data_IF_385863470684
#
_entry.id   IF_385863470684
#
_cell.length_a   1.000
_cell.length_b   1.000
_cell.length_c   1.000
_cell.angle_alpha   90.00
_cell.angle_beta   90.00
_cell.angle_gamma   90.00
#
_symmetry.space_group_name_H-M   'P 1'
#
loop_
_entity.id
_entity.type
_entity.pdbx_description
1 polymer ?
#
# COMPACT_ATOMS: atom_id res chain seq x y z
N UNK A 1 7.47 -5.74 -30.36
CA UNK A 1 8.24 -5.86 -28.77
C UNK A 1 6.41 -5.74 -28.54
N UNK A 2 7.05 -7.11 -27.04
CA UNK A 2 5.89 -7.55 -26.22
C UNK A 2 5.36 -5.92 -25.30
N UNK A 3 4.64 -4.99 -25.34
CA UNK A 3 4.14 -4.05 -24.96
C UNK A 3 3.65 -4.69 -23.29
N UNK A 4 4.08 -4.61 -22.37
CA UNK A 4 4.23 -5.22 -21.02
C UNK A 4 3.75 -4.11 -19.94
N UNK A 5 2.44 -3.68 -19.68
CA UNK A 5 1.86 -2.96 -18.90
C UNK A 5 1.68 -3.43 -17.36
N UNK A 6 3.35 -3.00 -17.02
CA UNK A 6 3.25 -2.76 -15.32
C UNK A 6 2.65 -1.74 -14.85
N UNK A 7 2.00 -2.43 -13.56
CA UNK A 7 1.93 -1.34 -12.48
C UNK A 7 2.60 -2.09 -11.18
N UNK A 8 2.49 -1.10 -10.21
CA UNK A 8 2.88 -0.88 -8.71
C UNK A 8 2.11 -0.78 -7.95
N UNK A 9 1.54 -1.98 -7.61
CA UNK A 9 0.65 -1.61 -5.98
C UNK A 9 1.96 -1.68 -4.17
N UNK A 10 1.51 -0.65 -3.69
CA UNK A 10 2.08 -0.37 -2.01
C UNK A 10 0.98 -0.97 -1.21
N UNK A 11 0.94 -1.80 -0.61
CA UNK A 11 0.30 -2.73 0.84
C UNK A 11 0.50 -1.75 2.00
N UNK A 12 0.07 -0.06 2.40
CA UNK A 12 0.64 0.26 3.37
C UNK A 12 -0.56 -0.15 4.27
N UNK A 13 -1.21 -0.75 5.21
CA UNK A 13 -1.78 -0.47 5.77
C UNK A 13 -1.50 0.09 7.07
N UNK A 14 -2.52 0.90 8.19
CA UNK A 14 -2.06 1.38 9.49
C UNK A 14 -1.89 0.81 10.53
N UNK A 15 -2.36 -0.30 11.01
CA UNK A 15 -2.50 -1.28 11.79
C UNK A 15 -0.51 -2.23 11.52
N UNK A 16 -0.06 -1.23 12.38
CA UNK A 16 1.61 -1.92 12.59
C UNK A 16 1.61 -2.68 13.54
N UNK A 17 2.48 -4.29 13.82
CA UNK A 17 2.29 -4.63 14.66
C UNK A 17 3.53 -4.38 15.60
N UNK A 18 4.64 -3.72 15.16
CA UNK A 18 5.88 -3.55 16.03
C UNK A 18 5.30 -1.88 16.46
N UNK A 19 5.96 -0.98 15.20
CA UNK A 19 5.87 0.31 15.15
C UNK A 19 4.43 1.17 14.71
N UNK A 20 3.92 1.74 15.39
CA UNK A 20 2.22 2.12 15.38
C UNK A 20 2.80 3.47 14.26
N UNK A 21 1.93 3.37 13.02
CA UNK A 21 2.13 4.25 11.95
C UNK A 21 3.22 3.97 11.21
N UNK A 22 4.19 2.92 10.88
CA UNK A 22 5.67 2.58 10.52
C UNK A 22 5.40 3.30 8.88
N UNK A 23 4.30 3.43 8.75
CA UNK A 23 4.59 3.89 6.91
C UNK A 23 4.90 5.35 6.25
N UNK A 24 3.90 5.94 7.75
CA UNK A 24 4.13 7.68 7.93
C UNK A 24 5.69 7.89 8.80
N UNK A 25 5.81 6.80 9.74
CA UNK A 25 7.13 7.13 10.21
C UNK A 25 8.57 7.94 9.67
N UNK A 26 9.08 9.09 9.28
CA UNK A 26 9.74 9.62 8.89
C UNK A 26 11.67 8.85 9.04
N UNK A 27 12.15 8.95 7.95
CA UNK A 27 13.50 8.36 7.81
C UNK A 27 14.26 9.26 7.24
N UNK A 28 15.34 10.23 7.77
CA UNK A 28 15.62 11.27 7.16
C UNK A 28 14.94 12.67 6.80
N UNK A 29 14.05 12.63 7.33
CA UNK A 29 12.69 13.75 6.52
C UNK A 29 11.68 13.16 5.62
N UNK A 30 11.60 11.76 5.18
CA UNK A 30 10.94 11.72 4.49
C UNK A 30 10.02 10.02 5.10
N UNK A 31 8.60 9.85 5.20
CA UNK A 31 8.20 9.38 5.13
C UNK A 31 8.57 7.84 4.81
N UNK A 32 8.53 6.47 5.10
CA UNK A 32 8.87 5.06 4.57
C UNK A 32 7.75 5.03 3.10
N UNK A 33 6.68 5.45 2.87
CA UNK A 33 5.77 5.46 2.18
C UNK A 33 6.31 6.47 1.12
N UNK A 34 7.06 7.55 1.63
CA UNK A 34 7.49 8.14 -0.18
C UNK A 34 9.02 7.75 -0.01
N UNK A 35 9.84 7.17 0.61
CA UNK A 35 10.66 6.85 0.11
C UNK A 35 10.65 5.45 -0.75
N UNK A 36 9.72 4.68 -1.03
CA UNK A 36 9.00 3.68 -1.55
C UNK A 36 8.50 4.51 -3.03
N UNK A 37 8.11 5.25 -3.02
CA UNK A 37 7.30 5.64 -3.89
C UNK A 37 8.55 6.48 -4.77
N UNK A 38 9.37 6.98 -4.22
CA UNK A 38 10.42 7.94 -5.03
C UNK A 38 11.11 6.69 -5.42
N UNK A 39 11.71 5.63 -5.03
CA UNK A 39 12.44 4.62 -5.85
C UNK A 39 11.76 4.55 -6.93
N UNK A 40 10.47 3.36 -6.96
CA UNK A 40 10.10 3.05 -8.28
C UNK A 40 9.65 4.04 -9.23
N UNK A 41 9.66 5.70 -8.82
CA UNK A 41 9.84 6.48 -10.15
C UNK A 41 10.96 6.49 -10.76
N UNK A 42 12.24 6.46 -9.96
CA UNK A 42 13.75 6.68 -10.63
C UNK A 42 14.31 5.38 -11.01
N UNK A 43 13.00 4.26 -11.01
CA UNK A 43 13.87 2.96 -11.64
C UNK A 43 13.19 2.76 -12.84
N UNK A 44 11.24 2.91 -12.66
CA UNK A 44 9.90 2.52 -13.28
C UNK A 44 9.71 3.65 -13.69
N UNK A 45 9.30 3.70 -14.97
CA UNK A 45 8.05 4.32 -15.49
C UNK A 45 6.53 3.35 -15.91
N UNK A 46 5.98 3.18 -14.66
CA UNK A 46 4.50 2.69 -13.87
C UNK A 46 4.08 3.38 -13.44
N UNK A 47 2.50 2.93 -13.23
CA UNK A 47 1.24 3.15 -12.49
C UNK A 47 1.61 2.85 -11.27
N UNK A 48 1.46 3.95 -9.92
CA UNK A 48 1.58 3.48 -8.71
C UNK A 48 0.19 3.60 -8.15
N UNK A 49 -0.03 2.14 -7.35
CA UNK A 49 -1.36 2.25 -6.75
C UNK A 49 -0.76 2.50 -4.84
N UNK A 50 -1.63 2.75 -4.08
CA UNK A 50 -1.61 2.71 -2.09
C UNK A 50 -2.41 2.02 -2.08
N UNK A 51 -2.90 0.75 -1.71
CA UNK A 51 -3.85 0.70 -0.56
C UNK A 51 -3.36 0.59 0.71
N UNK A 52 -4.47 1.17 1.59
CA UNK A 52 -4.48 1.45 2.91
C UNK A 52 -5.62 1.45 3.51
N UNK A 53 -6.03 1.06 4.94
CA UNK A 53 -7.08 1.24 5.41
C UNK A 53 -6.80 2.36 6.39
N UNK A 54 -5.98 3.18 6.13
CA UNK A 54 -5.43 4.74 6.63
C UNK A 54 -6.21 5.43 6.09
N UNK A 55 -6.71 6.63 6.44
CA UNK A 55 -6.74 8.14 6.05
C UNK A 55 -5.79 8.62 5.44
N UNK A 56 -4.83 8.82 7.10
CA UNK A 56 -3.66 9.51 6.89
C UNK A 56 -2.55 8.61 5.89
N UNK A 57 -2.25 7.75 5.68
CA UNK A 57 -1.74 7.17 4.73
C UNK A 57 -1.83 7.44 3.15
N UNK A 58 -3.61 7.04 3.07
CA UNK A 58 -3.74 7.74 1.27
C UNK A 58 -3.75 9.33 1.52
N UNK A 59 -3.54 10.05 2.46
CA UNK A 59 -3.52 11.35 2.02
C UNK A 59 -1.98 11.80 1.62
N UNK A 60 -1.05 11.21 2.78
CA UNK A 60 -0.20 11.15 2.11
C UNK A 60 0.49 10.63 0.80
N UNK A 61 -0.27 9.54 0.15
CA UNK A 61 -0.14 8.90 -1.30
C UNK A 61 -0.34 10.06 -2.04
N UNK A 62 -1.68 10.58 -1.60
CA UNK A 62 -2.30 11.48 -2.90
C UNK A 62 -1.37 12.54 -2.93
N UNK A 63 -0.75 13.13 -1.92
CA UNK A 63 -0.14 14.19 -2.12
C UNK A 63 1.87 13.97 -2.94
N UNK A 64 1.89 12.38 -2.81
CA UNK A 64 2.62 12.33 -3.77
C UNK A 64 2.42 11.96 -5.08
N UNK A 65 1.07 11.69 -5.86
CA UNK A 65 0.32 11.27 -6.66
C UNK A 65 0.67 10.04 -7.28
N UNK A 66 0.05 9.64 -6.00
CA UNK A 66 -0.11 8.12 -6.35
C UNK A 66 -1.88 7.87 -6.37
N UNK A 67 -2.07 6.90 -7.29
CA UNK A 67 -3.74 6.46 -7.28
C UNK A 67 -3.93 5.90 -5.70
N UNK A 68 -5.16 5.72 -5.49
CA UNK A 68 -5.63 5.17 -4.22
C UNK A 68 -6.90 4.17 -4.19
N UNK A 69 -6.23 2.93 -3.59
CA UNK A 69 -7.61 1.87 -2.91
C UNK A 69 -7.79 1.85 -1.96
N UNK A 70 -8.89 2.55 -1.43
CA UNK A 70 -9.49 1.87 -0.18
C UNK A 70 -9.61 0.93 0.38
N UNK A 71 -8.69 0.33 1.26
CA UNK A 71 -9.09 -0.69 1.82
C UNK A 71 -9.76 -1.40 2.60
N UNK A 72 -10.79 -1.93 2.83
CA UNK A 72 -12.01 -2.38 3.70
C UNK A 72 -11.61 -3.04 4.99
N UNK A 73 -11.98 -2.42 6.02
CA UNK A 73 -11.26 -3.16 7.64
C UNK A 73 -11.29 -4.23 7.57
N UNK A 74 -12.09 -5.08 7.07
CA UNK A 74 -12.37 -6.84 6.89
C UNK A 74 -11.07 -7.39 6.03
N UNK A 75 -10.58 -6.99 5.27
CA UNK A 75 -9.34 -6.83 4.85
C UNK A 75 -7.76 -6.24 5.35
N UNK A 76 -7.82 -5.79 6.05
CA UNK A 76 -6.30 -4.96 6.76
C UNK A 76 -6.21 -6.32 8.03
N UNK A 77 -6.50 -7.01 8.17
CA UNK A 77 -6.85 -7.88 9.36
C UNK A 77 -5.35 -8.82 9.39
N UNK A 78 -4.83 -8.95 10.57
CA UNK A 78 -3.08 -9.68 10.22
C UNK A 78 -3.17 -11.34 9.83
N UNK A 79 -4.29 -11.69 9.93
CA UNK A 79 -4.39 -12.80 9.62
C UNK A 79 -4.95 -12.85 8.09
N UNK A 80 -4.48 -13.40 6.96
CA UNK A 80 -5.44 -14.12 5.60
C UNK A 80 -6.49 -15.02 6.49
N UNK A 81 -7.78 -14.47 5.97
CA UNK A 81 -8.93 -15.44 6.25
C UNK A 81 -8.62 -16.19 5.00
N UNK A 82 -8.38 -17.75 5.33
CA UNK A 82 -8.97 -18.98 4.47
C UNK A 82 -10.04 -18.99 4.46
N UNK A 83 -10.46 -18.67 3.04
CA UNK A 83 -12.05 -18.52 2.97
C UNK A 83 -12.44 -20.14 3.39
N UNK A 84 -13.45 -20.04 4.38
CA UNK A 84 -13.64 -21.45 4.91
C UNK A 84 -14.66 -21.82 3.77
N UNK A 85 -14.09 -22.51 2.81
CA UNK A 85 -15.12 -23.34 2.09
C UNK A 85 -15.86 -23.96 2.24
N UNK A 86 -16.84 -23.47 2.58
CA UNK A 86 -18.20 -24.40 3.14
C UNK A 86 -18.76 -25.38 1.95
N UNK A 87 -17.71 -26.41 2.06
CA UNK A 87 -18.85 -27.62 1.58
C UNK A 87 -19.39 -27.80 2.09
N UNK A 88 -20.51 -27.43 2.19
CA UNK A 88 -21.63 -28.22 2.38
C UNK A 88 -21.97 -29.43 1.42
N UNK A 89 -21.64 -30.73 2.03
CA UNK A 89 -22.20 -31.78 2.03
C UNK A 89 -22.60 -32.27 3.22
#
# INVERSE_FOLDING_TARGET
MNNINSVAIILARGGSKGIKNKNLQAINNKSLLEITVNQLRKKLKIDIFVSSDSKEILEKASILGCSLIDRPLELAVTQARRRKLFYTL
#
